data_IF_596155609257
#
_entry.id   IF_596155609257
#
_cell.length_a   1.000
_cell.length_b   1.000
_cell.length_c   1.000
_cell.angle_alpha   90.00
_cell.angle_beta   90.00
_cell.angle_gamma   90.00
#
_symmetry.space_group_name_H-M   'P 1'
#
loop_
_entity.id
_entity.type
_entity.pdbx_description
1 polymer ?
#
# COMPACT_ATOMS: atom_id res chain seq x y z
N UNK A 1 3.19 17.17 -1.61
CA UNK A 1 2.72 16.61 -2.76
C UNK A 1 1.34 15.95 -2.37
N UNK A 2 0.30 16.55 -3.16
CA UNK A 2 -1.18 15.31 -3.41
C UNK A 2 -0.85 14.01 -3.85
N UNK A 3 -0.95 13.38 -3.20
CA UNK A 3 -0.47 12.03 -3.49
C UNK A 3 -1.84 10.95 -3.93
N UNK A 4 -2.74 10.69 -5.45
CA UNK A 4 -3.50 9.91 -5.01
C UNK A 4 -3.52 8.60 -5.60
N UNK A 5 -4.52 7.99 -5.22
CA UNK A 5 -4.74 6.43 -5.38
C UNK A 5 -5.67 6.30 -6.54
N UNK A 6 -5.09 5.45 -7.77
CA UNK A 6 -5.34 5.06 -8.82
C UNK A 6 -5.89 4.28 -9.67
N UNK A 7 -5.33 3.05 -8.22
CA UNK A 7 -5.91 1.68 -8.72
C UNK A 7 -5.64 1.10 -7.09
N UNK A 8 -6.99 -0.47 -7.15
CA UNK A 8 -6.36 -1.39 -6.01
C UNK A 8 -6.49 -2.55 -7.13
N UNK A 9 -5.61 -3.38 -6.76
CA UNK A 9 -5.49 -5.26 -7.30
C UNK A 9 -5.89 -5.72 -6.10
N UNK A 10 -6.76 -6.68 -6.35
CA UNK A 10 -6.84 -7.49 -5.19
C UNK A 10 -6.49 -8.75 -5.95
N UNK A 11 -5.43 -9.90 -5.12
CA UNK A 11 -4.31 -10.77 -5.49
C UNK A 11 -5.84 -12.12 -4.54
N UNK A 12 -6.51 -12.74 -5.06
CA UNK A 12 -7.19 -14.27 -4.49
C UNK A 12 -5.70 -15.75 -4.63
N UNK A 13 -5.94 -16.21 -3.59
CA UNK A 13 -5.71 -17.81 -3.48
C UNK A 13 -6.20 -18.48 -4.43
N UNK A 14 -6.28 -19.87 -4.40
CA UNK A 14 -7.31 -20.92 -4.88
C UNK A 14 -8.42 -21.08 -4.57
N UNK A 15 -8.18 -20.84 -3.37
CA UNK A 15 -10.07 -21.49 -2.34
C UNK A 15 -10.52 -19.35 -1.99
N UNK A 16 -10.28 -18.10 -3.06
CA UNK A 16 -10.55 -17.26 -2.79
C UNK A 16 -10.50 -16.33 -2.31
N UNK A 17 -9.63 -16.21 -1.38
CA UNK A 17 -9.25 -15.67 0.03
C UNK A 17 -8.20 -14.57 -0.43
N UNK A 18 -8.45 -13.33 0.12
CA UNK A 18 -7.69 -12.09 -0.63
C UNK A 18 -5.85 -12.63 0.26
N UNK A 19 -5.38 -12.92 -0.90
CA UNK A 19 -3.66 -13.06 -0.18
C UNK A 19 -2.92 -11.41 0.08
N UNK A 20 -3.33 -10.51 -0.72
CA UNK A 20 -2.66 -9.54 -0.83
C UNK A 20 -3.53 -8.37 -1.81
N UNK A 21 -3.21 -6.81 -1.48
CA UNK A 21 -4.05 -5.64 -2.28
C UNK A 21 -2.49 -4.95 -2.74
N UNK A 22 -2.65 -5.23 -4.45
CA UNK A 22 -1.74 -4.23 -4.35
C UNK A 22 -2.54 -2.61 -4.70
N UNK A 23 -1.53 -1.20 -4.15
CA UNK A 23 -2.19 -0.17 -4.31
C UNK A 23 -1.19 0.85 -4.85
N UNK A 24 -1.49 1.38 -5.95
CA UNK A 24 -1.22 2.24 -7.22
C UNK A 24 -1.36 3.55 -6.84
N UNK A 25 -0.45 4.43 -6.15
CA UNK A 25 -0.32 5.23 -5.65
C UNK A 25 0.44 6.49 -6.64
N UNK A 26 -0.01 7.76 -6.82
CA UNK A 26 0.70 8.54 -7.70
C UNK A 26 0.19 10.29 -7.48
N UNK A 27 1.26 10.69 -7.47
CA UNK A 27 1.49 12.49 -6.85
C UNK A 27 2.68 13.07 -7.94
N UNK A 28 2.38 14.48 -8.12
CA UNK A 28 3.21 15.12 -8.13
C UNK A 28 3.01 16.89 -7.51
N UNK A 29 4.11 17.40 -7.50
CA UNK A 29 3.96 18.64 -7.70
C UNK A 29 5.04 19.33 -8.10
N UNK A 30 4.95 20.66 -8.93
CA UNK A 30 6.23 20.58 -9.45
C UNK A 30 6.43 19.85 -10.55
N UNK A 31 7.65 20.16 -10.88
CA UNK A 31 8.64 18.75 -11.29
C UNK A 31 8.76 17.65 -10.53
N UNK A 32 8.08 17.37 -9.23
CA UNK A 32 9.09 16.32 -8.17
C UNK A 32 7.54 15.33 -8.70
N UNK A 33 7.82 13.68 -8.46
CA UNK A 33 6.66 13.54 -9.08
C UNK A 33 6.72 11.85 -8.21
N UNK A 34 5.38 11.21 -8.31
CA UNK A 34 5.86 10.08 -7.18
C UNK A 34 4.96 8.90 -8.03
N UNK A 35 5.61 7.97 -8.68
CA UNK A 35 4.48 6.95 -9.00
C UNK A 35 4.84 5.50 -7.89
N UNK A 36 3.77 5.17 -7.82
CA UNK A 36 4.21 3.82 -6.39
C UNK A 36 3.39 2.35 -6.38
N UNK A 37 3.49 1.70 -6.70
CA UNK A 37 2.77 0.42 -6.85
C UNK A 37 3.40 -0.02 -4.63
N UNK A 38 2.52 -0.35 -3.85
CA UNK A 38 2.31 -0.80 -2.93
C UNK A 38 1.87 -2.49 -2.45
N UNK A 39 2.37 -2.69 -2.33
CA UNK A 39 1.74 -4.49 -2.05
C UNK A 39 1.70 -4.79 -0.57
N UNK A 40 0.46 -4.65 -0.09
CA UNK A 40 -0.34 -4.80 1.77
C UNK A 40 -0.86 -6.14 1.32
N UNK A 41 0.00 -6.82 2.59
CA UNK A 41 0.24 -8.29 2.90
C UNK A 41 -0.48 -7.96 4.31
N UNK A 42 -0.63 -9.95 4.79
CA UNK A 42 -1.16 -9.82 5.89
C UNK A 42 -0.11 -9.40 6.77
N UNK A 43 0.87 -9.39 6.65
CA UNK A 43 2.21 -8.70 7.59
C UNK A 43 2.42 -7.43 8.04
N UNK A 44 1.54 -6.69 7.08
CA UNK A 44 1.01 -5.52 7.12
C UNK A 44 -0.01 -4.75 7.84
N UNK A 45 -0.69 -5.79 8.15
CA UNK A 45 -2.44 -5.82 9.08
C UNK A 45 -2.04 -5.92 10.33
N UNK A 46 -2.87 -5.10 10.87
CA UNK A 46 -2.76 -4.99 12.86
C UNK A 46 -3.39 -6.46 12.88
N UNK A 47 -2.55 -7.17 14.29
CA UNK A 47 -3.05 -8.24 14.66
C UNK A 47 -4.27 -8.52 15.11
N UNK A 48 -4.89 -9.72 14.21
CA UNK A 48 -5.96 -10.37 14.00
C UNK A 48 -6.86 -9.92 12.91
N UNK A 49 -6.84 -8.97 12.16
CA UNK A 49 -6.90 -8.28 11.02
C UNK A 49 -6.95 -9.68 9.99
N UNK A 50 -7.98 -9.48 9.01
CA UNK A 50 -7.97 -9.52 7.84
C UNK A 50 -8.45 -8.65 6.69
N UNK A 51 -8.15 -9.03 5.22
CA UNK A 51 -8.40 -8.37 4.63
C UNK A 51 -10.13 -8.16 4.23
N UNK A 52 -10.90 -9.10 4.68
CA UNK A 52 -12.85 -8.87 4.56
C UNK A 52 -12.81 -8.42 5.42
N UNK A 53 -12.55 -7.15 6.67
CA UNK A 53 -12.78 -6.76 7.22
C UNK A 53 -12.42 -5.00 6.79
N UNK A 54 -11.84 -4.59 6.05
CA UNK A 54 -11.26 -3.44 5.62
C UNK A 54 -11.73 -2.94 4.32
N UNK A 55 -11.75 -1.68 4.81
CA UNK A 55 -12.65 -0.64 3.53
C UNK A 55 -11.12 -0.41 2.82
N UNK A 56 -11.52 -0.19 1.31
CA UNK A 56 -10.67 0.84 0.26
C UNK A 56 -9.92 2.13 0.67
N UNK A 57 -10.33 2.28 2.23
CA UNK A 57 -9.63 3.52 2.97
C UNK A 57 -8.76 3.24 3.87
N UNK A 58 -8.90 2.19 4.50
CA UNK A 58 -7.86 1.29 5.66
C UNK A 58 -7.26 1.10 4.61
N UNK A 59 -7.29 0.14 3.69
CA UNK A 59 -5.77 -0.54 2.57
C UNK A 59 -5.15 0.79 2.01
N UNK A 60 -5.80 1.69 1.56
CA UNK A 60 -5.04 3.15 1.22
C UNK A 60 -4.04 3.40 2.38
N UNK A 61 -4.89 3.81 3.41
CA UNK A 61 -3.54 4.39 4.71
C UNK A 61 -2.86 3.39 5.00
N UNK A 62 -3.03 1.89 5.16
CA UNK A 62 -1.77 1.16 5.49
C UNK A 62 -1.03 1.53 4.16
N UNK A 63 -1.02 1.29 2.79
CA UNK A 63 -0.11 1.40 1.48
C UNK A 63 0.38 3.03 1.48
N UNK A 64 -0.16 3.68 2.23
CA UNK A 64 0.35 4.97 2.41
C UNK A 64 1.50 5.43 3.71
N UNK A 65 1.11 4.90 4.58
CA UNK A 65 2.43 4.17 5.95
C UNK A 65 3.58 3.21 5.42
N UNK A 66 3.17 2.11 4.56
CA UNK A 66 4.16 1.13 3.94
C UNK A 66 5.38 2.60 3.23
N UNK A 67 4.36 3.25 2.48
CA UNK A 67 5.54 4.07 1.57
C UNK A 67 6.51 5.02 2.21
N UNK A 68 5.42 5.42 3.13
CA UNK A 68 6.36 6.70 3.43
C UNK A 68 7.25 6.10 4.58
N UNK A 69 7.02 5.03 5.36
CA UNK A 69 8.83 3.95 5.69
C UNK A 69 9.34 3.44 4.78
N UNK A 70 9.33 3.08 3.33
CA UNK A 70 9.69 2.64 2.53
C UNK A 70 11.11 3.81 1.83
N UNK A 71 10.31 5.29 1.91
CA UNK A 71 11.09 6.32 1.74
C UNK A 71 11.63 7.49 2.68
N UNK A 72 11.27 6.82 3.84
CA UNK A 72 12.50 7.21 4.96
C UNK A 72 13.76 6.95 5.07
N UNK A 73 14.67 7.57 4.89
CA UNK A 73 16.03 7.35 4.27
C UNK A 73 16.12 6.28 4.79
N UNK A 74 16.35 5.33 3.89
CA UNK A 74 17.79 4.50 4.31
C UNK A 74 19.28 4.69 5.22
N UNK A 75 19.07 4.57 5.95
CA UNK A 75 20.21 4.87 7.19
C UNK A 75 21.35 3.55 6.65
N UNK A 76 20.90 2.60 5.88
CA UNK A 76 22.07 1.78 4.95
C UNK A 76 23.12 1.78 6.35
N UNK A 77 22.36 0.60 7.05
CA UNK A 77 23.37 -0.65 7.71
C UNK A 77 23.18 -1.66 7.15
N UNK A 78 24.15 -1.69 6.11
CA UNK A 78 24.09 -3.08 5.50
C UNK A 78 25.36 -4.14 6.00
#
# INVERSE_FOLDING_TARGET
MNIKKTALTYNFDGDGNTTSITVSLSGNEGADYLNANIQVTPEDLTSGQTFDGLTMKDITTIARAKLAKATAEDTGTK
#
